data_IF_834219801390
#
_entry.id   IF_834219801390
#
_cell.length_a   1.000
_cell.length_b   1.000
_cell.length_c   1.000
_cell.angle_alpha   90.00
_cell.angle_beta   90.00
_cell.angle_gamma   90.00
#
_symmetry.space_group_name_H-M   'P 1'
#
loop_
_entity.id
_entity.type
_entity.pdbx_description
1 polymer ?
#
# COMPACT_ATOMS: atom_id res chain seq x y z
N UNK A 1 7.37 -28.07 17.56
CA UNK A 1 8.21 -28.08 16.30
C UNK A 1 8.34 -25.90 15.99
N UNK A 2 9.96 -26.48 16.14
CA UNK A 2 10.78 -24.87 16.06
C UNK A 2 10.66 -24.19 14.84
N UNK A 3 9.97 -23.04 14.55
CA UNK A 3 10.13 -22.28 13.40
C UNK A 3 11.56 -22.42 12.13
N UNK A 4 11.60 -23.26 11.52
CA UNK A 4 13.16 -23.92 9.97
C UNK A 4 13.19 -22.74 9.50
N UNK A 5 13.89 -21.70 9.46
CA UNK A 5 14.28 -20.81 8.19
C UNK A 5 14.47 -21.55 6.90
N UNK A 6 13.97 -21.56 6.07
CA UNK A 6 14.30 -22.28 4.54
C UNK A 6 14.72 -20.55 3.44
N UNK A 7 15.86 -20.74 3.52
CA UNK A 7 16.38 -19.49 2.65
C UNK A 7 16.23 -19.86 1.36
N UNK A 8 15.80 -20.84 0.79
CA UNK A 8 15.93 -21.36 -0.73
C UNK A 8 14.10 -20.73 -0.92
N UNK A 9 13.22 -21.21 0.36
CA UNK A 9 12.15 -20.73 0.06
C UNK A 9 11.41 -19.57 -0.42
N UNK A 10 11.19 -18.71 -1.28
CA UNK A 10 10.78 -16.95 -1.16
C UNK A 10 9.67 -17.02 -0.17
N UNK A 11 8.72 -18.15 0.02
CA UNK A 11 7.79 -17.76 0.66
C UNK A 11 7.80 -17.96 2.72
N UNK A 12 8.79 -18.62 2.31
CA UNK A 12 9.54 -18.39 4.17
C UNK A 12 10.25 -17.21 4.04
N UNK A 13 10.97 -16.42 3.28
CA UNK A 13 11.21 -15.05 3.75
C UNK A 13 10.50 -14.02 3.74
N UNK A 14 9.57 -14.56 3.14
CA UNK A 14 8.25 -13.69 3.20
C UNK A 14 7.66 -13.84 4.51
N UNK A 15 7.41 -15.03 4.94
CA UNK A 15 6.66 -15.25 6.75
C UNK A 15 7.76 -14.67 7.62
N UNK A 16 8.52 -14.55 7.45
CA UNK A 16 10.01 -13.94 8.62
C UNK A 16 9.86 -12.87 8.36
N UNK A 17 9.98 -11.89 7.30
CA UNK A 17 9.85 -10.43 7.02
C UNK A 17 8.47 -10.08 7.55
N UNK A 18 7.19 -10.88 7.25
CA UNK A 18 6.14 -10.36 7.85
C UNK A 18 6.03 -10.15 9.44
N UNK A 19 7.12 -11.57 10.44
CA UNK A 19 6.88 -11.75 11.38
C UNK A 19 7.79 -10.61 12.37
N UNK A 20 9.39 -9.90 11.22
CA UNK A 20 9.53 -9.26 12.22
C UNK A 20 8.91 -7.75 12.01
N UNK A 21 8.52 -7.74 10.59
CA UNK A 21 7.55 -6.02 10.68
C UNK A 21 6.07 -6.53 11.18
N UNK A 22 5.60 -7.39 12.08
CA UNK A 22 4.76 -7.34 12.84
C UNK A 22 5.28 -6.84 14.32
N UNK A 23 6.41 -7.32 14.27
CA UNK A 23 6.64 -6.55 15.77
C UNK A 23 7.13 -5.41 15.60
N UNK A 24 7.29 -4.80 14.41
CA UNK A 24 7.47 -3.37 14.31
C UNK A 24 6.03 -2.32 14.85
N UNK A 25 5.69 -3.04 13.62
CA UNK A 25 4.06 -3.24 13.44
C UNK A 25 2.83 -2.31 14.82
N UNK A 26 3.19 -3.85 15.89
CA UNK A 26 2.59 -3.94 17.02
C UNK A 26 3.17 -2.42 18.20
N UNK A 27 4.53 -2.68 18.01
CA UNK A 27 5.42 -1.94 18.95
C UNK A 27 5.09 -0.20 18.35
N UNK A 28 4.84 0.14 17.19
CA UNK A 28 4.23 1.74 16.74
C UNK A 28 2.41 1.48 17.13
N UNK A 29 2.07 0.68 16.97
CA UNK A 29 0.53 0.57 17.47
C UNK A 29 0.57 0.53 19.44
N UNK A 30 1.72 0.49 19.97
CA UNK A 30 2.01 0.75 21.49
C UNK A 30 2.21 2.19 21.55
N UNK A 31 3.01 2.82 20.67
CA UNK A 31 3.31 4.14 20.70
C UNK A 31 1.85 4.97 20.62
N UNK A 32 1.52 4.63 19.57
CA UNK A 32 0.32 5.70 19.10
C UNK A 32 -0.85 4.92 20.36
N UNK A 33 -0.82 4.41 20.87
CA UNK A 33 -1.68 4.23 22.00
C UNK A 33 -1.41 4.96 23.59
N UNK A 34 -0.07 5.20 23.48
CA UNK A 34 0.93 5.82 24.38
C UNK A 34 0.25 7.62 24.43
N UNK A 35 0.46 7.87 23.16
CA UNK A 35 0.33 9.50 22.46
C UNK A 35 -0.93 9.76 22.60
N UNK A 36 -2.20 9.02 22.24
CA UNK A 36 -3.33 9.17 22.36
C UNK A 36 -3.70 9.36 23.61
N UNK A 37 -3.53 8.69 24.84
CA UNK A 37 -3.58 8.93 26.36
C UNK A 37 -4.90 8.24 26.29
N UNK A 38 -5.61 7.34 25.63
CA UNK A 38 -6.33 6.53 26.08
C UNK A 38 -6.02 5.19 26.77
N UNK A 39 -4.77 4.97 27.61
CA UNK A 39 -4.88 4.08 28.65
C UNK A 39 -3.76 4.99 29.27
N UNK A 40 -4.04 5.12 30.82
CA UNK A 40 -3.31 5.65 32.07
C UNK A 40 -2.43 4.66 32.66
N UNK A 41 -1.58 4.36 32.15
CA UNK A 41 -0.70 3.67 32.28
C UNK A 41 0.98 4.34 32.29
N UNK A 42 1.98 4.40 33.28
CA UNK A 42 2.88 5.10 33.24
C UNK A 42 4.11 4.29 31.84
N UNK A 43 4.09 2.92 32.14
CA UNK A 43 5.10 2.17 31.11
C UNK A 43 4.67 2.94 29.42
N UNK A 44 2.85 2.90 29.17
CA UNK A 44 2.84 3.41 28.04
C UNK A 44 2.86 4.99 27.59
N UNK A 45 2.86 5.75 28.68
CA UNK A 45 3.00 6.80 28.27
C UNK A 45 4.75 7.20 28.28
N UNK A 46 5.47 6.24 28.75
CA UNK A 46 6.93 6.09 28.31
C UNK A 46 7.04 5.78 27.19
N UNK A 47 6.45 4.72 26.28
CA UNK A 47 6.46 4.12 25.24
C UNK A 47 6.61 5.15 23.75
N UNK A 48 5.17 5.82 23.77
CA UNK A 48 4.74 6.99 23.85
C UNK A 48 5.70 8.35 23.40
N UNK A 49 7.19 7.62 23.82
CA UNK A 49 7.79 8.85 23.93
C UNK A 49 8.78 8.43 23.11
N UNK A 50 8.80 6.66 22.65
CA UNK A 50 9.67 6.75 21.31
C UNK A 50 10.37 7.63 20.44
N UNK A 51 9.03 8.17 19.60
CA UNK A 51 9.53 9.02 18.68
C UNK A 51 10.56 9.93 18.82
N UNK A 52 10.27 10.85 19.92
CA UNK A 52 11.37 12.03 20.25
C UNK A 52 12.22 11.67 20.41
N UNK A 53 13.16 10.35 20.43
CA UNK A 53 14.23 9.86 20.62
C UNK A 53 15.13 9.24 19.41
N UNK A 54 16.30 9.50 19.50
CA UNK A 54 16.93 9.03 18.29
C UNK A 54 17.05 7.49 17.81
N UNK A 55 16.65 6.48 19.06
CA UNK A 55 16.23 5.70 19.25
C UNK A 55 15.05 5.05 18.39
N UNK A 56 14.13 5.94 18.48
CA UNK A 56 12.39 5.54 18.24
C UNK A 56 12.55 6.10 16.47
N UNK A 57 13.53 7.05 16.11
CA UNK A 57 13.47 7.66 14.82
C UNK A 57 14.27 6.21 14.13
N UNK A 58 15.60 5.67 14.01
CA UNK A 58 16.10 4.41 13.71
C UNK A 58 14.51 3.55 13.76
N UNK A 59 14.08 3.08 15.05
CA UNK A 59 12.92 2.43 15.21
C UNK A 59 12.26 2.43 13.90
N UNK A 60 11.39 3.60 13.54
CA UNK A 60 10.55 3.88 12.41
C UNK A 60 11.16 3.49 11.34
N UNK A 61 12.74 4.31 11.16
CA UNK A 61 12.95 4.08 9.75
C UNK A 61 13.54 2.39 9.50
N UNK A 62 13.65 1.88 10.51
CA UNK A 62 14.02 0.45 10.06
C UNK A 62 12.45 -0.11 9.41
N UNK A 63 11.20 0.04 10.73
CA UNK A 63 10.08 -0.55 10.37
C UNK A 63 9.08 -0.12 9.26
N UNK A 64 9.39 1.21 8.44
CA UNK A 64 9.21 2.06 7.14
C UNK A 64 10.07 1.11 6.05
N UNK A 65 11.58 0.90 5.99
CA UNK A 65 11.93 -0.14 5.36
C UNK A 65 11.64 -1.45 5.37
N UNK A 66 11.23 -2.23 6.02
CA UNK A 66 10.48 -3.88 6.02
C UNK A 66 9.04 -3.76 5.57
N UNK A 67 8.29 -2.47 5.91
CA UNK A 67 6.97 -2.04 5.28
C UNK A 67 6.83 -2.07 3.74
N UNK A 68 7.86 -1.22 3.42
CA UNK A 68 8.03 -0.90 1.52
C UNK A 68 8.64 -2.37 1.05
N UNK A 69 9.60 -3.03 2.02
CA UNK A 69 9.72 -4.64 1.20
C UNK A 69 8.60 -5.35 1.19
N UNK A 70 7.75 -5.55 2.66
CA UNK A 70 7.12 -6.40 2.30
C UNK A 70 5.91 -5.97 1.08
N UNK A 71 5.28 -4.94 1.05
CA UNK A 71 4.67 -4.33 0.07
C UNK A 71 5.28 -4.98 -1.46
N UNK A 72 6.27 -4.55 -1.37
CA UNK A 72 6.87 -4.67 -2.49
C UNK A 72 6.64 -6.49 -3.06
N UNK A 73 7.70 -6.70 -1.74
CA UNK A 73 7.45 -8.79 -1.80
C UNK A 73 6.64 -9.57 -2.40
N UNK A 74 5.02 -8.97 -2.09
CA UNK A 74 3.78 -9.53 -2.62
C UNK A 74 4.06 -9.65 -4.53
N UNK A 75 4.22 -8.78 -5.05
CA UNK A 75 4.32 -8.44 -6.33
C UNK A 75 5.73 -9.31 -7.04
N UNK A 76 6.71 -9.61 -6.18
CA UNK A 76 8.17 -10.05 -6.84
C UNK A 76 8.01 -11.69 -6.42
N UNK A 77 6.82 -12.03 -5.76
CA UNK A 77 6.43 -13.39 -5.29
C UNK A 77 5.65 -13.86 -6.46
N UNK A 78 4.93 -12.92 -6.73
CA UNK A 78 4.64 -13.21 -8.13
C UNK A 78 5.23 -13.41 -9.22
N UNK A 79 5.91 -12.56 -9.59
CA UNK A 79 7.05 -12.26 -10.53
C UNK A 79 7.95 -13.56 -10.73
N UNK A 80 8.13 -14.21 -9.71
CA UNK A 80 9.18 -15.61 -9.41
C UNK A 80 8.81 -16.95 -9.86
N UNK A 81 7.03 -16.81 -9.54
CA UNK A 81 5.92 -17.91 -10.13
C UNK A 81 6.40 -18.11 -11.66
N UNK A 82 6.12 -19.22 -11.92
CA UNK A 82 6.17 -20.20 -13.08
C UNK A 82 4.75 -19.67 -14.08
N UNK A 83 4.15 -18.46 -13.94
CA UNK A 83 3.21 -17.94 -14.86
C UNK A 83 3.71 -17.19 -15.86
N UNK A 84 3.42 -17.36 -17.12
CA UNK A 84 4.21 -16.19 -18.09
C UNK A 84 3.81 -14.79 -18.04
N UNK A 85 2.38 -14.83 -17.27
CA UNK A 85 2.11 -13.12 -17.39
C UNK A 85 2.91 -12.49 -16.49
N UNK A 86 3.19 -13.27 -15.29
CA UNK A 86 3.89 -12.88 -13.64
C UNK A 86 5.58 -12.95 -14.33
N UNK A 87 6.24 -13.90 -15.14
CA UNK A 87 7.46 -14.25 -15.06
C UNK A 87 8.76 -12.56 -15.56
N UNK A 88 7.84 -12.31 -16.61
CA UNK A 88 8.52 -11.30 -17.33
C UNK A 88 8.48 -9.81 -16.94
N UNK A 89 7.69 -9.84 -15.55
CA UNK A 89 7.71 -8.32 -15.03
C UNK A 89 8.28 -8.22 -14.07
N UNK A 90 9.53 -7.57 -14.06
CA UNK A 90 9.94 -6.74 -12.95
C UNK A 90 9.25 -5.52 -12.15
N UNK A 91 7.89 -5.49 -13.00
CA UNK A 91 7.10 -3.88 -12.49
C UNK A 91 6.23 -4.36 -11.76
N UNK A 92 5.94 -5.57 -10.92
CA UNK A 92 4.76 -6.03 -10.35
C UNK A 92 5.17 -5.87 -8.84
N UNK A 93 6.66 -6.23 -8.74
CA UNK A 93 6.62 -5.57 -7.41
C UNK A 93 6.65 -4.04 -7.10
N UNK A 94 7.24 -3.26 -8.11
CA UNK A 94 6.52 -1.75 -8.31
C UNK A 94 5.27 -1.63 -7.76
N UNK A 95 4.38 -1.96 -8.56
CA UNK A 95 3.12 -1.79 -9.00
C UNK A 95 2.23 -2.49 -7.61
N UNK A 96 2.82 -2.76 -7.15
CA UNK A 96 2.04 -3.78 -5.42
C UNK A 96 2.52 -2.60 -4.23
N UNK A 97 3.99 -2.08 -4.77
CA UNK A 97 4.62 -1.25 -3.82
C UNK A 97 3.74 0.10 -4.01
N UNK A 98 3.49 0.24 -5.20
CA UNK A 98 2.66 2.13 -5.27
C UNK A 98 1.21 1.96 -5.01
N UNK A 99 0.61 0.63 -5.11
CA UNK A 99 -1.05 0.60 -4.85
C UNK A 99 -0.61 -0.05 -3.28
N UNK A 100 -0.04 -0.37 -2.72
CA UNK A 100 0.30 -0.49 -1.34
C UNK A 100 0.14 0.87 -0.67
N UNK A 101 1.32 1.92 -1.36
CA UNK A 101 1.39 3.13 -0.23
C UNK A 101 0.17 3.94 -0.37
N UNK A 102 -0.41 3.87 -1.52
CA UNK A 102 -1.97 4.83 -2.13
C UNK A 102 -3.11 4.08 -0.94
N UNK A 103 -3.30 3.07 -0.74
CA UNK A 103 -4.17 2.06 -0.47
C UNK A 103 -3.99 2.73 1.35
N UNK A 104 -2.52 3.09 1.75
CA UNK A 104 -2.24 2.98 3.21
C UNK A 104 -2.27 4.39 3.31
N UNK A 105 -2.41 5.15 2.75
CA UNK A 105 -2.49 6.42 2.36
C UNK A 105 -4.23 7.18 2.55
N UNK A 106 -4.57 6.33 1.99
CA UNK A 106 -6.16 6.16 1.88
C UNK A 106 -6.96 5.80 2.97
N UNK A 107 -6.61 4.80 3.51
CA UNK A 107 -6.40 4.21 4.51
C UNK A 107 -6.61 5.22 6.19
N UNK A 108 -5.35 6.05 6.21
CA UNK A 108 -4.74 6.73 7.01
C UNK A 108 -5.93 7.71 6.49
N UNK A 109 -5.91 8.76 5.81
CA UNK A 109 -7.21 9.64 5.60
C UNK A 109 -8.28 9.18 6.29
N UNK A 110 -8.72 8.14 5.70
CA UNK A 110 -10.05 7.69 6.22
C UNK A 110 -10.10 7.32 7.75
N UNK A 111 -9.44 7.28 8.33
CA UNK A 111 -9.27 7.10 10.13
C UNK A 111 -8.93 8.00 10.52
N UNK A 112 -8.02 9.02 10.06
CA UNK A 112 -7.79 10.37 10.75
C UNK A 112 -8.88 11.34 10.92
N UNK A 113 -9.83 11.47 9.80
CA UNK A 113 -11.01 12.33 9.36
C UNK A 113 -11.88 12.92 10.65
N UNK A 114 -11.47 11.82 11.79
CA UNK A 114 -12.27 11.82 13.09
C UNK A 114 -11.37 12.91 14.41
N UNK A 115 -10.19 13.22 13.51
CA UNK A 115 -9.36 13.48 14.72
C UNK A 115 -9.05 14.96 14.38
N UNK A 116 -9.40 16.10 15.55
CA UNK A 116 -9.63 17.64 15.14
C UNK A 116 -7.72 17.77 15.01
N UNK A 117 -6.91 17.06 15.39
CA UNK A 117 -5.15 17.48 15.00
C UNK A 117 -4.32 16.56 13.71
N UNK A 118 -5.64 16.29 13.05
CA UNK A 118 -5.28 15.56 11.51
C UNK A 118 -5.22 16.79 10.75
N UNK A 119 -5.76 17.94 10.30
CA UNK A 119 -5.94 18.94 9.93
C UNK A 119 -4.15 19.53 9.61
N UNK A 120 -2.80 19.26 10.58
CA UNK A 120 -1.65 19.48 10.21
C UNK A 120 -1.17 18.57 9.26
N UNK A 121 -1.36 17.51 8.91
CA UNK A 121 -0.65 15.94 8.45
C UNK A 121 -1.34 16.01 6.78
N UNK A 122 -2.94 16.40 6.78
CA UNK A 122 -3.76 16.09 5.67
C UNK A 122 -2.89 16.80 4.57
N UNK A 123 -2.14 17.37 4.57
CA UNK A 123 -1.75 18.17 3.35
C UNK A 123 -0.77 17.46 2.85
N UNK A 124 0.01 17.14 3.99
CA UNK A 124 1.52 16.41 3.32
C UNK A 124 0.87 14.68 2.86
N UNK A 125 0.34 14.17 3.67
CA UNK A 125 -0.46 12.90 2.37
C UNK A 125 -1.07 12.81 1.64
N UNK A 126 -1.88 14.05 1.16
CA UNK A 126 -2.35 14.40 0.23
C UNK A 126 -1.66 14.26 -1.06
N UNK A 127 -0.48 15.47 -0.60
CA UNK A 127 0.73 15.23 -1.92
C UNK A 127 1.24 14.14 -2.00
N UNK A 128 1.56 13.16 -0.79
CA UNK A 128 2.47 11.78 -0.97
C UNK A 128 1.60 11.20 -1.88
N UNK A 129 0.24 10.86 -1.74
CA UNK A 129 -1.00 10.00 -2.06
C UNK A 129 -0.53 10.23 -3.52
N UNK A 130 -1.00 11.40 -4.02
CA UNK A 130 -0.84 11.95 -5.31
C UNK A 130 0.57 11.39 -6.30
N UNK A 131 1.58 11.03 -5.71
CA UNK A 131 3.09 10.53 -6.17
C UNK A 131 2.80 9.32 -6.23
N UNK A 132 2.65 8.67 -5.37
CA UNK A 132 2.07 7.21 -5.13
C UNK A 132 0.86 6.83 -6.47
N UNK A 133 -0.36 7.75 -6.64
CA UNK A 133 -1.16 7.59 -7.67
C UNK A 133 -0.23 7.61 -9.49
N UNK A 134 0.32 8.46 -9.09
CA UNK A 134 1.18 9.23 -10.81
C UNK A 134 1.93 7.98 -10.31
N UNK A 135 2.95 7.22 -9.42
CA UNK A 135 4.24 6.04 -9.78
C UNK A 135 3.05 4.80 -10.21
N UNK A 136 2.60 4.43 -9.72
CA UNK A 136 0.98 3.39 -9.85
C UNK A 136 0.43 3.43 -11.37
N UNK A 137 -0.11 4.59 -11.84
CA UNK A 137 -0.31 4.98 -13.43
C UNK A 137 0.81 4.62 -14.41
N UNK A 138 2.07 5.41 -13.43
CA UNK A 138 3.23 4.54 -14.86
C UNK A 138 3.51 3.30 -14.91
N UNK A 139 3.63 2.56 -13.58
CA UNK A 139 3.77 1.26 -13.49
C UNK A 139 2.90 0.35 -14.00
N UNK A 140 1.70 1.22 -14.09
CA UNK A 140 0.44 0.30 -14.76
C UNK A 140 0.45 0.18 -16.92
N UNK A 141 1.24 1.57 -16.97
CA UNK A 141 1.47 1.55 -18.47
C UNK A 141 2.24 0.78 -18.79
N UNK A 142 3.75 0.59 -18.19
CA UNK A 142 4.77 -0.27 -18.32
C UNK A 142 4.66 -1.92 -18.24
N UNK A 143 3.78 -1.83 -17.07
CA UNK A 143 3.21 -3.37 -17.56
C UNK A 143 2.33 -4.02 -18.38
N UNK A 144 1.55 -2.84 -18.79
CA UNK A 144 0.63 -3.15 -19.74
C UNK A 144 1.60 -3.25 -21.13
N UNK A 145 2.57 -2.31 -21.59
CA UNK A 145 3.53 -2.52 -22.52
C UNK A 145 4.86 -3.92 -22.69
N UNK A 146 4.97 -3.64 -21.48
CA UNK A 146 5.68 -5.63 -20.87
C UNK A 146 5.18 -6.73 -21.36
N UNK A 147 3.70 -6.96 -21.30
CA UNK A 147 2.59 -7.80 -21.62
C UNK A 147 3.02 -8.15 -23.21
N UNK A 148 3.15 -6.86 -23.79
CA UNK A 148 3.05 -7.57 -25.44
C UNK A 148 1.90 -8.05 -25.78
N UNK A 149 1.83 -9.33 -26.44
CA UNK A 149 1.03 -9.80 -27.17
C UNK A 149 0.24 -10.61 -25.96
N UNK A 150 0.54 -10.69 -24.61
CA UNK A 150 -0.10 -11.45 -23.40
C UNK A 150 -0.83 -10.48 -23.03
N UNK A 151 -1.51 -9.64 -23.44
CA UNK A 151 -2.42 -7.91 -22.99
C UNK A 151 -3.59 -8.38 -23.05
N UNK A 152 -3.92 -9.13 -24.00
CA UNK A 152 -5.26 -9.69 -24.56
C UNK A 152 -5.83 -10.53 -23.34
N UNK A 153 -5.35 -11.57 -22.47
CA UNK A 153 -4.98 -12.05 -21.98
C UNK A 153 -5.73 -11.69 -20.77
N UNK A 154 -5.14 -10.37 -20.52
CA UNK A 154 -5.06 -9.32 -18.87
C UNK A 154 -6.46 -8.36 -19.09
N UNK A 155 -6.43 -8.03 -20.05
CA UNK A 155 -7.63 -6.59 -20.71
C UNK A 155 -8.72 -7.64 -21.63
N UNK A 156 -8.59 -8.65 -21.88
CA UNK A 156 -9.46 -9.33 -22.28
C UNK A 156 -11.41 -10.04 -21.78
N UNK A 157 -12.34 -10.13 -22.43
CA UNK A 157 -13.57 -10.85 -21.54
C UNK A 157 -13.85 -9.64 -20.27
N UNK A 158 -14.20 -10.44 -19.50
CA UNK A 158 -15.45 -9.58 -18.36
C UNK A 158 -13.61 -8.87 -16.93
N UNK A 159 -12.32 -9.41 -17.40
CA UNK A 159 -11.52 -8.44 -16.55
C UNK A 159 -11.54 -6.73 -17.03
N UNK A 160 -12.14 -6.48 -18.33
CA UNK A 160 -11.77 -5.20 -18.41
C UNK A 160 -13.09 -4.42 -17.21
N UNK A 161 -13.83 -4.93 -16.58
CA UNK A 161 -14.50 -4.19 -15.70
C UNK A 161 -13.69 -3.60 -14.51
N UNK A 162 -12.67 -4.65 -14.38
CA UNK A 162 -12.17 -4.51 -12.76
C UNK A 162 -10.57 -3.87 -13.55
N UNK A 163 -10.17 -3.51 -14.81
CA UNK A 163 -9.77 -2.50 -15.12
C UNK A 163 -9.94 -0.98 -14.89
N UNK A 164 -11.80 -0.79 -15.37
CA UNK A 164 -12.33 0.21 -15.57
C UNK A 164 -12.44 0.89 -14.05
N UNK A 165 -12.50 -0.15 -12.86
CA UNK A 165 -12.50 0.32 -11.18
C UNK A 165 -11.26 0.62 -10.65
N UNK A 166 -9.98 -0.04 -11.39
CA UNK A 166 -8.91 0.45 -11.70
C UNK A 166 -8.63 1.87 -11.66
N UNK A 167 -9.15 2.24 -13.16
CA UNK A 167 -9.04 3.19 -13.48
C UNK A 167 -9.63 4.47 -12.94
N UNK A 168 -10.89 4.07 -12.42
CA UNK A 168 -12.08 5.04 -12.13
C UNK A 168 -11.22 5.22 -10.41
N UNK A 169 -10.45 3.95 -9.72
CA UNK A 169 -10.03 4.46 -8.67
C UNK A 169 -8.89 5.18 -8.35
N UNK A 170 -8.42 4.90 -9.22
CA UNK A 170 -6.89 6.22 -9.61
C UNK A 170 -7.23 7.36 -9.99
N UNK A 171 -7.95 7.48 -10.99
CA UNK A 171 -8.19 8.70 -11.79
C UNK A 171 -9.03 9.76 -11.02
N UNK A 172 -10.22 9.25 -10.23
CA UNK A 172 -11.16 10.12 -9.99
C UNK A 172 -10.10 10.59 -8.42
N UNK A 173 -9.92 9.78 -7.61
CA UNK A 173 -8.89 10.94 -6.68
C UNK A 173 -7.77 11.87 -7.20
N UNK A 174 -7.13 11.55 -8.09
CA UNK A 174 -6.03 12.35 -8.63
C UNK A 174 -6.68 13.82 -9.35
N UNK A 175 -7.76 13.76 -9.99
CA UNK A 175 -8.63 14.91 -10.45
C UNK A 175 -9.22 15.37 -9.25
N UNK A 176 -9.21 14.90 -8.44
CA UNK A 176 -10.50 15.75 -7.39
C UNK A 176 -8.89 16.55 -6.91
N UNK A 177 -7.87 16.16 -6.51
CA UNK A 177 -6.28 16.98 -5.75
C UNK A 177 -6.16 17.81 -7.33
N UNK A 178 -6.39 17.17 -8.15
CA UNK A 178 -5.94 18.89 -9.46
C UNK A 178 -6.98 19.92 -9.47
N UNK A 179 -7.74 19.61 -8.84
CA UNK A 179 -8.77 20.87 -9.22
C UNK A 179 -9.29 21.34 -7.77
N UNK A 180 -8.90 22.30 -7.51
CA UNK A 180 -9.32 22.83 -5.91
C UNK A 180 -10.63 23.04 -5.70
N UNK A 181 -11.86 23.15 -6.79
CA UNK A 181 -12.77 23.17 -6.92
C UNK A 181 -13.59 22.04 -6.39
N UNK A 182 -13.17 21.23 -6.87
CA UNK A 182 -13.78 19.73 -6.93
C UNK A 182 -13.44 19.10 -5.61
N UNK A 183 -12.39 19.73 -4.94
CA UNK A 183 -11.61 19.05 -3.40
C UNK A 183 -12.47 19.50 -2.58
N UNK A 184 -13.37 20.72 -2.73
CA UNK A 184 -14.43 21.28 -2.05
C UNK A 184 -15.72 20.42 -2.07
N UNK A 185 -15.86 19.85 -3.25
CA UNK A 185 -17.37 19.07 -3.17
C UNK A 185 -17.53 17.85 -3.14
N UNK A 186 -15.95 17.05 -3.11
CA UNK A 186 -16.45 15.90 -3.02
C UNK A 186 -15.71 15.02 -2.06
N UNK A 187 -16.62 14.06 -1.48
CA UNK A 187 -16.06 14.33 0.30
C UNK A 187 -14.57 13.28 0.22
N UNK A 188 -14.00 13.47 1.55
CA UNK A 188 -12.67 13.02 1.40
C UNK A 188 -12.85 11.08 1.57
N UNK A 189 -13.98 11.09 2.36
CA UNK A 189 -14.45 9.88 2.65
C UNK A 189 -14.60 9.15 0.97
N UNK A 190 -15.23 9.67 0.06
CA UNK A 190 -15.91 8.76 -1.26
C UNK A 190 -14.18 8.79 -1.77
N UNK A 191 -13.42 9.63 -2.15
CA UNK A 191 -12.14 10.08 -2.59
C UNK A 191 -11.14 8.77 -2.18
N UNK A 192 -11.15 8.21 -0.64
CA UNK A 192 -10.26 7.34 0.05
C UNK A 192 -10.89 5.83 -0.35
N UNK A 193 -12.43 6.00 -0.23
CA UNK A 193 -13.23 4.67 -0.22
C UNK A 193 -12.79 3.81 -2.00
N UNK A 194 -12.41 5.06 -2.98
CA UNK A 194 -12.32 5.10 -4.30
C UNK A 194 -11.05 3.89 -4.65
N UNK A 195 -10.18 5.36 -3.62
CA UNK A 195 -8.44 4.54 -4.08
C UNK A 195 -8.45 3.12 -3.16
N UNK A 196 -9.45 2.67 -2.38
CA UNK A 196 -8.95 1.17 -1.93
C UNK A 196 -9.93 0.49 -2.60
N UNK A 197 -10.87 0.79 -2.91
CA UNK A 197 -11.61 -0.22 -3.93
C UNK A 197 -10.80 -0.50 -5.47
N UNK A 198 -10.13 0.61 -5.57
CA UNK A 198 -9.15 0.49 -6.79
C UNK A 198 -7.77 -0.24 -6.67
N UNK A 199 -7.20 -0.34 -5.31
CA UNK A 199 -6.15 -0.94 -4.95
C UNK A 199 -6.73 -2.65 -4.91
N UNK A 200 -8.01 -2.53 -4.17
CA UNK A 200 -8.98 -4.28 -4.62
C UNK A 200 -8.62 -4.94 -5.62
N UNK A 201 -8.93 -4.18 -6.66
CA UNK A 201 -9.49 -4.16 -8.13
C UNK A 201 -8.26 -4.58 -8.63
N UNK A 202 -7.68 -4.10 -8.34
CA UNK A 202 -5.88 -4.58 -9.37
C UNK A 202 -5.35 -5.37 -8.92
N UNK A 203 -5.63 -5.86 -7.13
CA UNK A 203 -5.18 -6.81 -6.81
C UNK A 203 -5.36 -8.40 -7.56
N UNK A 204 -7.14 -8.04 -7.68
CA UNK A 204 -8.17 -8.91 -8.15
C UNK A 204 -7.00 -9.54 -9.87
N UNK A 205 -7.80 -8.29 -10.62
CA UNK A 205 -7.45 -8.41 -11.82
C UNK A 205 -6.17 -8.90 -11.99
N UNK A 206 -4.86 -8.53 -11.41
CA UNK A 206 -3.48 -9.63 -11.65
C UNK A 206 -4.14 -10.75 -10.77
N UNK A 207 -4.08 -11.02 -10.04
CA UNK A 207 -4.00 -12.48 -9.69
C UNK A 207 -5.15 -13.34 -10.38
N UNK A 208 -6.49 -12.78 -10.93
CA UNK A 208 -7.24 -14.29 -11.43
C UNK A 208 -7.30 -13.71 -12.98
N UNK A 209 -6.74 -13.10 -13.22
CA UNK A 209 -6.80 -12.79 -14.89
C UNK A 209 -5.62 -13.83 -15.53
N UNK A 210 -4.64 -14.26 -14.59
CA UNK A 210 -2.91 -15.00 -15.13
C UNK A 210 -3.69 -16.58 -14.61
N UNK A 211 -4.79 -16.81 -13.71
CA UNK A 211 -5.11 -18.13 -13.31
C UNK A 211 -6.20 -18.45 -13.93
N UNK A 212 -7.04 -18.01 -15.11
CA UNK A 212 -8.17 -17.89 -16.28
C UNK A 212 -6.75 -18.62 -17.26
#
# INVERSE_FOLDING_TARGET
GAPVFKTWSPMSLGAWALLVFGFFAFVMFLVALGEGGYVRSRALSRVGRLPTNVFGLVFMVIGAILGIFIAAYTGVLLAVSNQPVWSDTWTLGGLFLASGLSGAAATIMLLSRRQREASVTEPKLMEADRYFIILELILIAIFLITLGGLVTKVLGGAWILLWLVVLVGTLVPLLVEWRPRWSRQVSPVLASVLVLVGVLALRAVIIFSAQA
#
